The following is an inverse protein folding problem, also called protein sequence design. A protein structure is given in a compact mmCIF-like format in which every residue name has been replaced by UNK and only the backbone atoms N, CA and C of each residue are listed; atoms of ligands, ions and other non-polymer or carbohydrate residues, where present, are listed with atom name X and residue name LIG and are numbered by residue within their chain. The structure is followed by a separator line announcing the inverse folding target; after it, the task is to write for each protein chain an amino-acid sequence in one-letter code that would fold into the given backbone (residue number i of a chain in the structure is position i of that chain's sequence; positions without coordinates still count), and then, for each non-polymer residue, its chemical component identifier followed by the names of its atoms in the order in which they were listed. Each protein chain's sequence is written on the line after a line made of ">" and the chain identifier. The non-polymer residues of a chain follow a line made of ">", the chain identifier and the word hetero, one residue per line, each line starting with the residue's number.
data_IF_637093992425
#
_entry.id   IF_637093992425
#
_cell.length_a   1.000
_cell.length_b   1.000
_cell.length_c   1.000
_cell.angle_alpha   90.00
_cell.angle_beta   90.00
_cell.angle_gamma   90.00
#
_symmetry.space_group_name_H-M   'P 1'
#
loop_
_entity.id
_entity.type
_entity.pdbx_description
1 polymer ?
#
# COMPACT_ATOMS: atom_id res chain seq x y z
N UNK A 1 -34.27 16.50 11.61
CA UNK A 1 -32.96 15.92 12.57
C UNK A 1 -32.24 15.90 11.40
N UNK A 2 -31.12 16.90 11.63
CA UNK A 2 -29.90 16.80 10.37
C UNK A 2 -29.41 15.24 10.71
N UNK A 3 -29.77 14.11 9.52
CA UNK A 3 -28.89 13.00 9.56
C UNK A 3 -27.07 13.41 9.88
N UNK A 4 -26.60 13.06 10.91
CA UNK A 4 -24.97 13.34 10.94
C UNK A 4 -24.57 12.64 9.96
N UNK A 5 -23.56 13.39 9.68
CA UNK A 5 -22.65 13.22 8.65
C UNK A 5 -21.78 11.50 8.87
N UNK A 6 -22.18 10.29 7.62
CA UNK A 6 -21.14 8.94 8.22
C UNK A 6 -19.84 9.44 8.21
N UNK A 7 -19.42 10.43 7.72
CA UNK A 7 -17.92 10.73 7.88
C UNK A 7 -18.08 11.97 9.05
N UNK A 8 -17.11 11.90 10.39
CA UNK A 8 -16.58 13.28 10.82
C UNK A 8 -15.20 13.32 11.10
N UNK A 9 -14.77 14.11 11.00
CA UNK A 9 -13.06 15.25 11.37
C UNK A 9 -12.91 15.27 12.51
N UNK A 10 -11.96 14.21 13.17
CA UNK A 10 -11.46 14.02 14.39
C UNK A 10 -10.29 15.36 14.40
N UNK A 11 -9.38 15.38 13.57
CA UNK A 11 -8.54 16.48 13.30
C UNK A 11 -7.83 16.94 12.60
N UNK A 12 -7.38 18.08 11.75
CA UNK A 12 -6.84 18.34 10.27
C UNK A 12 -5.60 19.42 11.46
N UNK A 13 -4.58 19.16 10.56
CA UNK A 13 -3.34 19.65 10.55
C UNK A 13 -2.54 19.89 9.01
N UNK A 14 -1.98 21.03 9.10
CA UNK A 14 -0.74 21.09 8.04
C UNK A 14 0.49 21.33 8.48
N UNK A 15 1.20 20.55 7.61
CA UNK A 15 2.88 20.11 8.13
C UNK A 15 3.67 21.72 7.35
N UNK A 16 4.66 21.71 7.93
CA UNK A 16 5.80 22.82 7.56
C UNK A 16 6.75 22.31 6.18
N UNK A 17 6.41 20.83 6.19
CA UNK A 17 6.85 20.33 5.34
C UNK A 17 6.27 19.44 4.58
N UNK A 18 6.93 18.75 3.17
CA UNK A 18 6.55 17.66 2.13
C UNK A 18 6.67 16.48 2.55
N UNK A 19 5.83 15.88 2.28
CA UNK A 19 6.32 14.01 2.29
C UNK A 19 5.62 13.64 1.08
N UNK A 20 6.57 12.26 0.78
CA UNK A 20 6.05 11.47 -0.24
C UNK A 20 5.13 10.15 0.30
N UNK A 21 5.21 9.72 1.50
CA UNK A 21 4.73 8.54 2.02
C UNK A 21 4.46 8.61 3.60
N UNK A 22 3.53 8.22 3.95
CA UNK A 22 3.36 7.96 5.36
C UNK A 22 2.72 6.53 6.15
N UNK A 23 3.07 5.68 6.78
CA UNK A 23 2.78 5.04 7.66
C UNK A 23 2.16 5.24 9.00
N UNK A 24 1.39 4.26 9.49
CA UNK A 24 0.87 4.60 11.00
C UNK A 24 1.78 3.28 11.63
N UNK A 25 2.27 3.22 12.72
CA UNK A 25 2.86 2.12 13.38
C UNK A 25 2.98 2.29 14.60
N UNK A 26 2.96 1.41 15.58
CA UNK A 26 4.10 1.35 16.91
C UNK A 26 5.17 0.80 16.72
N UNK A 27 6.11 1.82 17.12
CA UNK A 27 7.84 1.81 16.68
C UNK A 27 8.91 2.69 17.68
N UNK A 28 9.91 1.53 17.73
CA UNK A 28 10.56 1.88 18.57
C UNK A 28 10.29 2.17 20.00
N UNK A 29 9.52 1.14 20.87
CA UNK A 29 8.98 1.07 21.65
C UNK A 29 8.04 2.26 22.20
N UNK A 30 7.42 2.81 21.19
CA UNK A 30 6.20 3.84 21.54
C UNK A 30 5.63 2.89 22.27
N UNK A 31 4.48 3.45 23.16
CA UNK A 31 2.98 3.66 23.97
C UNK A 31 2.10 3.24 23.31
N UNK A 32 2.11 4.00 22.26
CA UNK A 32 1.04 3.99 21.07
C UNK A 32 1.40 4.32 19.61
N UNK A 33 0.21 4.62 18.98
CA UNK A 33 0.31 5.00 17.35
C UNK A 33 1.63 5.85 17.10
N UNK A 34 2.11 5.73 15.82
CA UNK A 34 2.90 7.42 15.67
C UNK A 34 2.64 7.74 13.83
N UNK A 35 2.70 8.56 13.62
CA UNK A 35 2.60 8.72 12.03
C UNK A 35 4.04 9.16 11.77
N UNK A 36 4.60 8.07 11.07
CA UNK A 36 6.01 7.99 10.31
C UNK A 36 5.35 8.53 9.01
N UNK A 37 6.31 9.69 8.66
CA UNK A 37 6.40 10.41 6.91
C UNK A 37 7.65 10.26 6.75
N UNK A 38 7.78 10.18 5.42
CA UNK A 38 9.13 10.15 4.55
C UNK A 38 8.98 11.02 3.59
N UNK A 39 9.85 12.02 4.05
CA UNK A 39 9.65 13.34 3.50
C UNK A 39 10.89 13.56 2.58
N UNK A 40 10.57 14.71 1.92
CA UNK A 40 11.30 15.07 0.05
C UNK A 40 12.90 15.30 0.19
N UNK A 41 12.89 15.90 1.50
CA UNK A 41 14.13 16.13 2.05
C UNK A 41 15.10 15.00 2.14
N UNK A 42 14.82 13.48 2.36
CA UNK A 42 15.41 12.76 2.77
C UNK A 42 15.16 12.01 3.99
N UNK A 43 14.48 13.11 5.06
CA UNK A 43 14.14 12.64 6.36
C UNK A 43 13.22 11.80 6.73
N UNK A 44 13.47 11.28 7.47
CA UNK A 44 11.91 10.38 8.12
C UNK A 44 11.43 11.29 9.26
N UNK A 45 10.32 12.02 9.60
CA UNK A 45 9.77 12.80 10.67
C UNK A 45 8.82 11.36 10.74
N UNK A 46 8.88 11.52 12.45
CA UNK A 46 8.22 10.73 13.55
C UNK A 46 7.24 11.76 14.55
N UNK A 47 5.57 11.63 13.88
CA UNK A 47 4.96 12.37 15.30
C UNK A 47 4.34 11.18 16.15
N UNK A 48 4.10 11.83 17.13
CA UNK A 48 3.21 10.86 18.30
C UNK A 48 1.73 11.31 17.93
N UNK A 49 0.57 9.77 17.65
CA UNK A 49 -0.45 10.26 17.15
C UNK A 49 -1.57 10.34 18.28
N UNK A 50 -2.09 10.95 18.54
CA UNK A 50 -3.25 11.00 19.92
C UNK A 50 -4.42 11.21 18.86
N UNK A 51 -5.60 10.29 19.65
CA UNK A 51 -7.01 10.69 19.16
C UNK A 51 -7.40 11.77 18.93
N UNK A 52 -6.42 13.06 19.80
CA UNK A 52 -7.20 14.33 20.13
C UNK A 52 -6.50 15.52 19.25
N UNK A 53 -5.59 14.99 18.98
CA UNK A 53 -4.89 16.19 17.79
C UNK A 53 -3.28 15.40 17.27
N UNK A 54 -2.68 16.12 16.13
CA UNK A 54 -1.80 15.97 15.98
C UNK A 54 -0.72 16.70 16.01
N UNK A 55 0.67 17.04 16.96
CA UNK A 55 1.97 17.80 17.05
C UNK A 55 2.54 18.08 15.85
N UNK A 56 2.39 19.32 15.47
CA UNK A 56 2.79 20.05 13.91
C UNK A 56 4.52 19.78 14.24
N UNK A 57 5.10 19.45 15.40
CA UNK A 57 6.62 19.17 15.86
C UNK A 57 6.77 17.58 15.91
N UNK A 58 7.52 17.50 15.11
CA UNK A 58 8.01 15.76 15.39
C UNK A 58 8.71 15.42 16.43
N UNK A 59 8.44 14.38 17.14
CA UNK A 59 9.14 14.14 18.34
C UNK A 59 10.76 13.61 17.81
N UNK A 60 10.32 12.11 16.93
CA UNK A 60 11.68 11.71 16.49
C UNK A 60 11.80 12.51 14.71
N UNK A 61 13.01 12.62 14.52
CA UNK A 61 13.81 13.12 12.91
C UNK A 61 14.89 12.12 12.75
N UNK A 62 14.71 11.24 11.81
CA UNK A 62 15.72 10.51 11.34
C UNK A 62 16.48 10.87 10.01
N UNK A 63 17.94 11.01 9.82
CA UNK A 63 18.21 10.92 8.57
C UNK A 63 18.94 9.90 8.03
N UNK A 64 18.18 9.67 6.43
CA UNK A 64 19.04 8.50 5.93
C UNK A 64 20.39 8.48 5.47
N UNK A 65 20.75 9.77 5.00
CA UNK A 65 21.78 10.53 4.61
C UNK A 65 21.69 9.83 2.65
N UNK A 66 20.22 10.36 2.64
CA UNK A 66 20.17 9.79 1.12
C UNK A 66 19.26 10.77 0.49
N UNK A 67 18.61 10.65 -0.76
CA UNK A 67 17.60 11.28 -1.57
C UNK A 67 16.49 11.36 -1.06
N UNK A 68 15.71 11.95 -1.57
CA UNK A 68 14.37 12.23 -0.97
C UNK A 68 13.77 10.36 -1.13
N UNK A 69 12.61 10.42 0.15
CA UNK A 69 12.39 9.39 0.58
C UNK A 69 11.25 8.70 -0.47
N UNK A 70 11.07 7.74 -0.88
CA UNK A 70 9.90 7.71 -1.91
C UNK A 70 9.05 6.59 -1.11
N UNK A 71 9.39 5.56 -0.53
CA UNK A 71 8.24 4.54 0.33
C UNK A 71 8.97 4.34 1.17
N UNK A 72 8.29 3.71 2.52
CA UNK A 72 8.25 3.26 3.96
C UNK A 72 7.68 2.10 3.82
N UNK A 73 8.34 1.11 5.09
CA UNK A 73 7.14 0.13 5.54
C UNK A 73 7.66 0.16 7.03
N UNK A 74 7.02 -0.52 7.88
CA UNK A 74 7.43 -0.64 9.42
C UNK A 74 7.31 -2.29 9.66
N UNK A 75 7.99 -2.74 9.96
CA UNK A 75 7.97 -4.79 10.04
C UNK A 75 9.12 -5.15 11.10
N UNK A 76 9.13 -6.07 11.75
CA UNK A 76 9.78 -6.64 12.57
C UNK A 76 10.98 -7.54 11.92
N UNK A 77 11.90 -6.95 11.44
CA UNK A 77 12.82 -7.51 10.24
C UNK A 77 13.96 -8.57 10.96
N UNK A 78 14.33 -7.63 12.10
CA UNK A 78 15.14 -8.28 13.08
C UNK A 78 14.59 -9.05 13.99
N UNK A 79 13.64 -9.61 14.39
CA UNK A 79 13.14 -9.60 15.67
C UNK A 79 13.82 -9.73 16.40
N UNK A 80 14.54 -8.51 16.81
CA UNK A 80 15.07 -7.92 18.38
C UNK A 80 14.81 -6.88 19.32
N UNK A 81 13.84 -6.08 18.03
CA UNK A 81 13.24 -5.25 18.77
C UNK A 81 11.63 -5.16 18.18
N UNK A 82 10.79 -4.24 19.15
CA UNK A 82 9.02 -4.10 18.79
C UNK A 82 9.42 -3.27 17.43
N UNK A 83 9.13 -4.08 15.72
CA UNK A 83 9.09 -3.03 14.96
C UNK A 83 10.36 -2.18 14.34
N UNK A 84 11.03 -2.83 13.20
CA UNK A 84 12.12 -1.73 12.43
C UNK A 84 11.27 -0.84 11.75
N UNK A 85 12.00 0.36 11.16
CA UNK A 85 11.45 0.88 10.20
C UNK A 85 12.44 0.62 8.51
N UNK A 86 11.99 0.52 8.20
CA UNK A 86 12.01 0.05 6.51
C UNK A 86 11.86 1.42 5.40
N UNK A 87 13.10 2.02 4.78
CA UNK A 87 12.88 3.20 4.16
C UNK A 87 13.46 3.14 2.60
N UNK A 88 12.80 3.63 1.61
CA UNK A 88 13.47 3.18 0.44
C UNK A 88 13.54 4.78 -0.12
N UNK A 89 14.82 5.24 -1.32
CA UNK A 89 14.48 6.56 -1.32
C UNK A 89 14.85 6.98 -3.17
N UNK A 90 14.77 7.72 -3.30
CA UNK A 90 15.61 8.32 -5.18
C UNK A 90 16.32 7.58 -5.53
N UNK A 91 17.48 7.35 -4.78
CA UNK A 91 18.63 7.48 -5.16
C UNK A 91 19.41 5.67 -4.94
N UNK A 92 17.88 5.00 -4.73
CA UNK A 92 18.03 3.53 -4.76
C UNK A 92 18.62 3.21 -3.77
N UNK A 93 18.71 3.57 -2.60
CA UNK A 93 19.40 3.29 -1.54
C UNK A 93 18.00 2.74 -0.54
N UNK A 94 18.14 1.37 -0.23
CA UNK A 94 17.49 0.84 1.42
C UNK A 94 18.43 1.19 2.54
N UNK A 95 17.35 1.84 3.35
CA UNK A 95 18.28 2.09 4.50
C UNK A 95 17.04 1.54 5.65
N UNK A 96 17.51 0.57 6.72
CA UNK A 96 16.84 -0.34 7.44
C UNK A 96 17.24 0.52 9.37
N UNK A 97 16.62 1.47 9.59
CA UNK A 97 16.26 1.49 11.41
C UNK A 97 15.98 0.77 12.25
N UNK A 98 16.53 0.24 12.75
CA UNK A 98 16.88 -0.33 14.39
C UNK A 98 16.49 0.75 15.58
N UNK A 99 15.79 0.88 16.53
CA UNK A 99 15.65 1.56 17.65
C UNK A 99 16.08 3.00 17.50
N UNK A 100 16.06 3.79 16.15
CA UNK A 100 16.52 5.27 15.53
C UNK A 100 17.85 5.27 15.43
N UNK A 101 18.54 4.18 15.14
CA UNK A 101 19.67 4.10 14.58
C UNK A 101 19.69 3.36 13.67
N UNK A 102 20.52 3.90 12.11
CA UNK A 102 20.65 2.67 11.04
C UNK A 102 21.62 1.65 11.78
N UNK A 103 20.63 0.92 11.21
CA UNK A 103 21.59 -0.75 11.46
C UNK A 103 21.67 -1.28 10.21
N UNK A 104 21.21 -1.03 8.92
CA UNK A 104 21.67 -1.31 7.60
C UNK A 104 21.29 -0.27 6.67
N UNK A 105 22.74 -0.22 5.54
CA UNK A 105 22.13 0.55 4.18
C UNK A 105 22.83 -0.23 3.40
N UNK A 106 22.19 -0.49 1.86
CA UNK A 106 22.53 -1.35 0.87
C UNK A 106 22.03 -0.35 -0.03
N UNK A 107 22.93 0.11 -1.63
CA UNK A 107 22.64 0.42 -2.91
C UNK A 107 21.99 -1.08 -3.53
N UNK A 108 20.78 -1.07 -3.86
CA UNK A 108 19.92 -1.71 -4.23
C UNK A 108 20.20 -1.33 -6.24
N UNK A 109 20.12 -0.38 -6.95
CA UNK A 109 19.71 0.19 -7.47
C UNK A 109 20.57 1.68 -8.10
N UNK A 110 21.10 1.80 -9.47
CA UNK A 110 21.17 3.43 -8.91
C UNK A 110 19.85 3.99 -10.20
N UNK A 111 18.77 3.66 -9.81
CA UNK A 111 17.48 4.33 -10.07
C UNK A 111 16.73 4.30 -8.42
N UNK A 112 15.63 5.45 -8.57
CA UNK A 112 14.83 5.42 -7.54
C UNK A 112 13.99 4.06 -7.48
N UNK A 113 13.88 3.41 -6.08
CA UNK A 113 13.48 2.70 -5.33
C UNK A 113 11.74 3.12 -5.55
N UNK A 114 10.68 2.46 -5.63
CA UNK A 114 9.21 3.43 -6.38
C UNK A 114 8.40 2.32 -4.60
N UNK A 115 9.13 0.83 -4.19
CA UNK A 115 7.88 0.21 -3.49
C UNK A 115 8.82 -0.61 -2.67
N UNK A 116 8.20 -0.71 -1.49
CA UNK A 116 8.56 -1.44 -0.02
C UNK A 116 8.04 -2.06 0.36
N UNK A 117 7.83 -3.07 0.52
CA UNK A 117 7.15 -4.18 1.50
C UNK A 117 7.55 -5.37 2.07
N UNK A 118 7.64 -6.08 2.88
CA UNK A 118 8.04 -7.45 3.45
C UNK A 118 7.06 -8.85 3.49
N UNK A 119 7.84 -9.57 2.90
CA UNK A 119 7.47 -11.17 2.66
C UNK A 119 7.65 -11.55 3.90
N UNK A 120 6.94 -13.53 4.48
CA UNK A 120 7.36 -13.26 4.95
C UNK A 120 7.88 -15.13 4.08
N UNK A 121 8.75 -15.63 3.95
CA UNK A 121 9.38 -16.94 3.56
C UNK A 121 9.46 -17.84 4.54
N UNK A 122 9.41 -19.08 3.74
CA UNK A 122 9.71 -20.79 4.33
C UNK A 122 10.58 -20.33 5.50
N UNK A 123 9.56 -20.92 6.83
CA UNK A 123 10.54 -20.65 7.99
C UNK A 123 10.30 -19.12 8.77
N UNK A 124 9.62 -18.25 8.23
CA UNK A 124 9.19 -17.18 9.17
C UNK A 124 10.14 -16.48 8.82
N UNK A 125 11.24 -16.65 8.06
CA UNK A 125 11.94 -15.56 7.81
C UNK A 125 11.57 -14.50 6.95
N UNK A 126 11.65 -12.76 7.48
CA UNK A 126 11.27 -12.07 6.93
C UNK A 126 12.37 -11.44 5.95
N UNK A 127 11.56 -10.56 4.75
CA UNK A 127 12.47 -10.92 3.13
C UNK A 127 12.08 -9.12 2.98
N UNK A 128 12.91 -8.02 3.37
CA UNK A 128 12.65 -7.24 2.65
C UNK A 128 12.48 -6.93 1.24
N UNK A 129 11.18 -6.48 0.30
CA UNK A 129 10.79 -6.56 -1.07
C UNK A 129 11.55 -5.15 -1.48
N UNK A 130 11.69 -4.66 -2.17
CA UNK A 130 11.79 -3.41 -2.94
C UNK A 130 11.85 -3.20 -4.44
N UNK A 131 11.63 -2.48 -5.09
CA UNK A 131 10.98 -2.61 -6.40
C UNK A 131 11.67 -1.16 -6.85
N UNK A 132 12.39 -1.09 -8.63
CA UNK A 132 12.84 0.43 -8.84
C UNK A 132 11.74 0.51 -10.01
N UNK A 133 12.23 1.75 -10.88
CA UNK A 133 11.90 2.48 -11.91
C UNK A 133 12.22 1.84 -13.14
N UNK A 134 12.97 0.93 -12.86
CA UNK A 134 13.57 0.30 -14.13
C UNK A 134 13.19 -1.35 -13.95
N UNK A 135 12.31 -1.34 -13.27
CA UNK A 135 11.33 -3.61 -13.65
C UNK A 135 12.06 -4.02 -12.81
N UNK A 136 13.20 -3.66 -12.09
CA UNK A 136 13.59 -4.93 -10.84
C UNK A 136 12.61 -5.14 -10.11
N UNK A 137 12.80 -5.74 -9.19
CA UNK A 137 12.51 -6.18 -8.18
C UNK A 137 13.37 -7.02 -7.31
N UNK A 138 13.82 -6.67 -6.24
CA UNK A 138 14.89 -7.25 -5.20
C UNK A 138 14.28 -7.52 -4.40
N UNK A 139 14.67 -9.00 -3.52
CA UNK A 139 14.22 -9.20 -2.00
C UNK A 139 15.67 -9.21 -1.60
N UNK A 140 15.90 -8.86 -0.45
CA UNK A 140 17.10 -8.49 0.48
C UNK A 140 16.45 -9.04 2.14
N UNK A 141 17.65 -9.52 2.64
CA UNK A 141 17.62 -9.44 3.87
C UNK A 141 18.36 -7.70 4.59
N UNK A 142 19.03 -7.48 5.69
CA UNK A 142 19.69 -6.50 6.23
C UNK A 142 21.31 -6.63 6.00
N UNK A 143 21.12 -8.20 5.64
CA UNK A 143 22.93 -8.27 5.64
C UNK A 143 23.16 -8.67 4.30
N UNK A 144 22.19 -8.83 3.25
CA UNK A 144 22.38 -9.46 2.41
C UNK A 144 21.49 -9.46 0.72
N UNK A 145 21.47 -9.16 -0.31
CA UNK A 145 20.47 -9.49 -1.07
C UNK A 145 20.49 -11.34 -1.56
N UNK A 146 19.08 -11.55 -1.68
CA UNK A 146 18.72 -12.90 -1.51
C UNK A 146 18.17 -13.21 -2.75
N UNK A 147 17.66 -12.40 -3.93
CA UNK A 147 17.30 -13.06 -4.80
C UNK A 147 16.69 -11.38 -5.75
N UNK A 148 16.61 -11.59 -6.80
CA UNK A 148 16.37 -10.27 -7.63
C UNK A 148 15.66 -11.13 -9.25
N UNK A 149 14.85 -10.37 -9.55
CA UNK A 149 14.30 -10.39 -10.96
C UNK A 149 14.28 -9.08 -11.75
N UNK A 150 14.50 -9.46 -12.91
CA UNK A 150 14.37 -7.95 -13.92
C UNK A 150 13.37 -8.72 -15.02
N UNK A 151 12.31 -7.70 -14.88
CA UNK A 151 11.33 -7.87 -15.84
C UNK A 151 11.46 -7.97 -17.03
N UNK A 152 12.27 -6.17 -17.30
CA UNK A 152 12.78 -6.42 -18.81
C UNK A 152 13.45 -7.86 -19.38
N UNK A 153 14.06 -8.74 -18.85
CA UNK A 153 14.36 -9.46 -18.93
C UNK A 153 13.25 -11.23 -19.36
N UNK A 154 12.38 -11.04 -19.12
CA UNK A 154 11.22 -11.67 -19.33
C UNK A 154 10.32 -11.06 -20.89
N UNK A 155 10.61 -9.81 -21.26
CA UNK A 155 9.80 -9.81 -22.58
C UNK A 155 10.50 -9.88 -23.72
N UNK A 156 10.14 -10.61 -24.38
CA UNK A 156 11.14 -11.79 -25.10
C UNK A 156 10.36 -10.86 -26.83
N UNK A 157 9.92 -9.44 -26.93
CA UNK A 157 9.44 -8.95 -27.88
C UNK A 157 9.52 -7.61 -27.89
N UNK A 158 10.42 -6.87 -29.00
CA UNK A 158 10.54 -5.54 -28.79
C UNK A 158 10.83 -4.54 -28.02
N UNK A 159 11.56 -4.32 -27.70
CA UNK A 159 12.40 -3.18 -26.05
C UNK A 159 11.45 -1.58 -26.27
N UNK A 160 10.72 -1.57 -26.94
CA UNK A 160 10.50 -0.27 -27.35
C UNK A 160 10.11 0.93 -26.25
N UNK A 161 9.73 0.14 -25.03
CA UNK A 161 9.51 0.47 -24.16
C UNK A 161 9.97 0.12 -22.23
N UNK A 162 10.95 0.94 -21.95
CA UNK A 162 11.36 -0.45 -20.21
C UNK A 162 10.03 -0.79 -19.56
N UNK A 163 9.94 -1.54 -18.73
CA UNK A 163 9.41 -2.40 -18.26
C UNK A 163 8.88 -1.51 -16.64
N UNK A 164 8.38 -1.16 -16.29
CA UNK A 164 8.56 0.27 -14.83
C UNK A 164 7.12 -0.84 -13.79
N UNK A 165 7.99 -0.83 -12.79
CA UNK A 165 6.93 -1.51 -11.70
C UNK A 165 5.91 -0.12 -11.25
N UNK A 166 4.48 -0.07 -11.19
CA UNK A 166 3.43 0.84 -10.42
C UNK A 166 3.26 0.85 -9.15
N UNK A 167 3.09 -0.04 -8.88
CA UNK A 167 2.65 -0.91 -7.00
C UNK A 167 3.00 -2.25 -6.81
N UNK A 168 3.25 -2.43 -5.75
CA UNK A 168 3.27 -3.57 -5.36
C UNK A 168 2.22 -4.10 -4.07
N UNK A 169 1.82 -5.05 -3.41
CA UNK A 169 1.41 -5.79 -2.15
C UNK A 169 1.49 -7.31 -2.03
N UNK A 170 1.45 -7.00 -0.85
CA UNK A 170 1.96 -8.65 -0.48
C UNK A 170 -0.14 -8.66 -0.05
N UNK A 171 -0.41 -10.09 -0.40
CA UNK A 171 -1.70 -10.67 -0.12
C UNK A 171 -1.85 -12.17 0.31
N UNK A 172 -2.70 -12.39 1.13
CA UNK A 172 -2.95 -13.96 1.20
C UNK A 172 -4.34 -14.28 0.14
N UNK A 173 -3.89 -15.93 -0.68
CA UNK A 173 -4.72 -15.97 -1.57
C UNK A 173 -5.00 -17.53 -1.28
N UNK A 174 -5.96 -17.83 -1.50
CA UNK A 174 -5.68 -19.47 -1.70
C UNK A 174 -5.83 -19.98 -2.79
N UNK A 175 -4.64 -21.03 -3.16
CA UNK A 175 -4.44 -21.69 -4.40
C UNK A 175 -4.96 -22.52 -4.43
N UNK A 176 -5.27 -23.48 -6.06
CA UNK A 176 -5.86 -24.80 -6.91
C UNK A 176 -5.96 -25.16 -5.95
N UNK A 177 -5.26 -25.48 -4.64
CA UNK A 177 -5.22 -26.80 -3.95
C UNK A 177 -6.02 -26.50 -2.89
N UNK A 178 -6.26 -25.59 -2.35
CA UNK A 178 -6.78 -25.09 -1.13
C UNK A 178 -6.33 -24.42 -0.03
N UNK A 179 -4.94 -24.14 -0.60
CA UNK A 179 -3.97 -23.84 0.67
C UNK A 179 -4.08 -22.41 0.07
N UNK A 180 -4.20 -21.70 1.82
CA UNK A 180 -3.71 -20.12 1.98
C UNK A 180 -2.38 -19.88 1.85
N UNK A 181 -2.13 -19.42 0.95
CA UNK A 181 -0.27 -18.82 1.18
C UNK A 181 -0.27 -17.29 0.86
N UNK A 182 0.92 -16.58 1.12
CA UNK A 182 1.23 -15.47 0.80
C UNK A 182 2.17 -15.92 -0.47
N UNK A 183 1.54 -14.59 -1.14
CA UNK A 183 2.02 -13.69 -2.80
C UNK A 183 2.40 -12.27 -2.50
N UNK A 184 3.61 -11.84 -3.03
CA UNK A 184 4.00 -10.77 -3.39
C UNK A 184 2.96 -10.50 -5.13
N UNK A 185 2.40 -9.33 -5.11
CA UNK A 185 1.65 -8.81 -6.56
C UNK A 185 2.29 -8.11 -6.57
N UNK A 186 2.83 -7.83 -7.95
CA UNK A 186 3.91 -6.65 -8.64
C UNK A 186 3.37 -6.02 -10.00
N UNK A 187 2.48 -4.91 -10.10
CA UNK A 187 2.15 -4.89 -11.53
C UNK A 187 3.13 -3.57 -11.78
N UNK A 188 2.70 -3.54 -13.29
CA UNK A 188 3.72 -3.23 -14.40
C UNK A 188 3.04 -2.03 -14.98
N UNK A 189 3.82 -1.28 -15.57
CA UNK A 189 2.94 -0.26 -17.38
C UNK A 189 2.59 -0.94 -18.45
N UNK A 190 2.96 -2.19 -18.51
CA UNK A 190 2.66 -3.08 -19.71
C UNK A 190 1.03 -4.24 -18.96
N UNK A 191 -0.05 -3.50 -18.42
CA UNK A 191 -0.72 -4.03 -17.97
C UNK A 191 -0.56 -5.82 -17.27
N UNK A 192 0.58 -5.79 -17.06
CA UNK A 192 0.60 -7.26 -15.96
C UNK A 192 0.82 -6.86 -14.43
N UNK A 193 -0.15 -7.89 -13.88
CA UNK A 193 0.73 -8.30 -12.97
C UNK A 193 1.15 -9.51 -12.31
N UNK A 194 2.59 -9.20 -12.37
CA UNK A 194 3.19 -10.52 -11.92
C UNK A 194 2.91 -11.60 -10.13
N UNK A 195 2.55 -12.56 -10.07
CA UNK A 195 2.38 -12.64 -9.23
C UNK A 195 3.73 -13.63 -8.47
N UNK A 196 4.05 -13.32 -7.14
CA UNK A 196 5.48 -13.68 -6.82
C UNK A 196 5.18 -14.68 -5.76
N UNK A 197 6.16 -15.89 -5.70
CA UNK A 197 6.31 -16.61 -4.70
C UNK A 197 7.86 -16.93 -4.57
N UNK A 198 8.62 -16.97 -3.46
CA UNK A 198 9.71 -17.06 -2.94
C UNK A 198 10.77 -16.87 -3.63
N UNK A 199 10.67 -15.15 -4.36
CA UNK A 199 11.92 -14.78 -5.66
C UNK A 199 11.35 -15.30 -6.62
N UNK A 200 10.63 -15.77 -6.78
CA UNK A 200 9.76 -16.98 -8.16
C UNK A 200 8.51 -16.06 -8.93
N UNK A 201 8.78 -15.71 -9.90
CA UNK A 201 6.87 -15.02 -10.59
C UNK A 201 6.36 -16.57 -10.98
N UNK A 202 5.53 -16.91 -10.18
CA UNK A 202 4.55 -18.20 -10.49
C UNK A 202 3.75 -17.80 -11.28
N UNK A 203 2.82 -17.04 -11.64
CA UNK A 203 1.41 -16.23 -12.59
C UNK A 203 2.14 -15.09 -13.01
N UNK A 204 1.33 -14.63 -13.88
CA UNK A 204 1.52 -13.69 -14.52
C UNK A 204 -0.15 -13.32 -15.32
N UNK A 205 -0.84 -12.28 -14.73
CA UNK A 205 -2.07 -12.15 -14.76
C UNK A 205 -2.01 -11.15 -16.18
N UNK A 206 -3.17 -10.40 -16.63
CA UNK A 206 -3.23 -9.33 -17.74
C UNK A 206 -4.26 -8.71 -17.17
N UNK A 207 -4.15 -7.51 -16.76
CA UNK A 207 -4.97 -6.56 -16.26
C UNK A 207 -5.76 -5.33 -17.29
N UNK A 208 -6.88 -5.43 -17.65
CA UNK A 208 -7.57 -4.55 -18.58
C UNK A 208 -7.01 -3.37 -18.77
N UNK A 209 -6.55 -2.33 -18.04
CA UNK A 209 -5.37 -1.03 -18.05
C UNK A 209 -4.65 -0.97 -16.85
N UNK A 210 -3.26 -0.35 -17.32
CA UNK A 210 -2.20 -0.52 -15.88
C UNK A 210 -2.80 -0.21 -14.76
N UNK A 211 -2.69 -0.98 -13.64
CA UNK A 211 -3.02 -0.80 -12.17
C UNK A 211 -1.97 -0.17 -11.55
N UNK A 212 -2.35 0.71 -10.44
CA UNK A 212 -1.58 2.23 -10.14
C UNK A 212 -1.62 1.67 -8.42
N UNK A 213 -2.59 1.25 -8.28
CA UNK A 213 -2.69 0.65 -6.73
C UNK A 213 -3.36 -0.32 -6.26
N UNK A 214 -3.16 -0.84 -5.12
CA UNK A 214 -4.13 -2.28 -4.86
C UNK A 214 -4.25 -2.34 -3.68
N UNK A 215 -5.42 -3.02 -2.76
CA UNK A 215 -5.54 -3.19 -1.79
C UNK A 215 -6.46 -4.65 -1.61
N UNK A 216 -5.82 -5.29 -0.25
CA UNK A 216 -6.66 -6.59 0.05
C UNK A 216 -7.89 -6.41 0.58
N UNK A 217 -9.13 -6.98 0.62
CA UNK A 217 -10.23 -6.95 1.39
C UNK A 217 -11.54 -7.91 0.75
N UNK A 218 -12.58 -7.45 1.34
CA UNK A 218 -13.86 -8.31 0.76
C UNK A 218 -14.85 -7.40 -0.13
N UNK A 219 -15.05 -7.28 -1.03
CA UNK A 219 -15.89 -6.26 -1.51
C UNK A 219 -16.89 -6.27 -2.19
N UNK A 220 -16.75 -7.65 -2.73
CA UNK A 220 -18.34 -8.26 -3.28
C UNK A 220 -18.67 -9.45 -3.02
N UNK A 221 -19.66 -9.54 -2.72
CA UNK A 221 -19.91 -10.95 -1.74
C UNK A 221 -19.98 -11.89 -3.09
N UNK A 222 -19.49 -13.27 -2.70
CA UNK A 222 -19.52 -13.99 -3.85
C UNK A 222 -20.42 -14.89 -5.09
N UNK A 223 -21.71 -14.48 -4.46
CA UNK A 223 -22.74 -14.63 -5.40
C UNK A 223 -22.76 -14.27 -6.57
N UNK A 224 -22.34 -12.39 -6.17
CA UNK A 224 -22.15 -11.47 -7.34
C UNK A 224 -21.45 -11.20 -8.32
N UNK A 225 -20.80 -12.03 -8.26
CA UNK A 225 -19.44 -12.32 -8.97
C UNK A 225 -19.25 -12.48 -10.03
N UNK A 226 -19.54 -11.63 -11.57
CA UNK A 226 -19.48 -12.29 -13.23
C UNK A 226 -17.71 -12.75 -13.16
N UNK A 227 -17.60 -13.95 -13.02
CA UNK A 227 -16.37 -14.31 -13.23
C UNK A 227 -17.04 -15.33 -14.88
N UNK A 228 -16.16 -15.09 -15.60
CA UNK A 228 -16.00 -16.05 -17.06
C UNK A 228 -15.66 -17.53 -16.23
N UNK A 229 -16.45 -18.20 -16.16
CA UNK A 229 -16.74 -19.94 -16.12
C UNK A 229 -15.34 -20.36 -15.28
N UNK A 230 -16.14 -20.50 -14.04
CA UNK A 230 -15.32 -21.36 -13.29
C UNK A 230 -15.97 -22.18 -12.46
N UNK A 231 -16.07 -23.39 -12.74
CA UNK A 231 -17.41 -24.74 -11.65
C UNK A 231 -17.25 -24.07 -9.99
N UNK A 232 -18.67 -24.68 -10.06
CA UNK A 232 -18.93 -24.72 -8.14
C UNK A 232 -17.45 -24.57 -7.33
N UNK A 233 -16.97 -23.75 -6.71
CA UNK A 233 -16.94 -24.07 -5.38
C UNK A 233 -17.20 -22.59 -4.69
N UNK A 234 -18.47 -22.27 -4.28
CA UNK A 234 -18.55 -21.03 -3.05
C UNK A 234 -17.64 -21.23 -1.85
N UNK A 235 -16.81 -20.70 -2.20
CA UNK A 235 -15.94 -20.18 -1.46
C UNK A 235 -15.59 -19.02 -0.88
N UNK A 236 -16.20 -18.09 0.24
CA UNK A 236 -15.76 -16.57 0.57
C UNK A 236 -14.31 -16.58 -0.09
N UNK A 237 -14.02 -16.59 -0.77
CA UNK A 237 -12.36 -15.99 -1.43
C UNK A 237 -11.84 -14.64 -1.10
N UNK A 238 -10.45 -14.87 -1.17
CA UNK A 238 -9.81 -13.32 -0.72
C UNK A 238 -9.73 -12.34 -1.78
N UNK A 239 -10.41 -10.91 -1.66
CA UNK A 239 -10.18 -10.33 -3.02
C UNK A 239 -9.08 -8.93 -3.20
N UNK A 240 -8.91 -8.73 -3.98
CA UNK A 240 -8.10 -7.38 -3.98
C UNK A 240 -8.32 -6.72 -5.44
N UNK A 241 -8.55 -5.44 -4.40
CA UNK A 241 -9.23 -4.23 -5.09
C UNK A 241 -7.74 -3.79 -6.37
N UNK A 242 -7.72 -3.63 -7.76
CA UNK A 242 -7.36 -3.35 -8.24
C UNK A 242 -7.72 -1.52 -9.08
N UNK A 243 -6.89 -0.55 -8.47
CA UNK A 243 -6.87 0.72 -9.07
C UNK A 243 -6.52 1.11 -10.34
N UNK A 244 -7.07 1.64 -11.21
CA UNK A 244 -6.11 1.52 -12.60
C UNK A 244 -6.13 3.21 -12.81
N UNK A 245 -5.09 3.41 -13.76
CA UNK A 245 -4.56 4.87 -14.59
C UNK A 245 -5.82 5.49 -15.36
N UNK A 246 -6.77 4.55 -15.19
CA UNK A 246 -7.93 5.21 -16.14
C UNK A 246 -9.45 5.57 -14.66
N UNK A 247 -8.99 5.16 -13.75
CA UNK A 247 -10.07 5.51 -12.79
C UNK A 247 -10.84 4.53 -12.47
N UNK A 248 -10.68 3.10 -13.46
CA UNK A 248 -11.87 2.54 -13.16
C UNK A 248 -11.03 1.48 -11.50
N UNK A 249 -11.60 0.58 -11.06
CA UNK A 249 -11.29 -0.05 -10.31
C UNK A 249 -11.96 -1.67 -10.87
N UNK A 250 -10.93 -2.63 -10.30
CA UNK A 250 -11.66 -4.26 -10.55
C UNK A 250 -11.22 -4.93 -9.29
N UNK A 251 -12.17 -5.74 -9.62
CA UNK A 251 -11.35 -6.94 -8.47
C UNK A 251 -10.99 -8.20 -9.05
N UNK A 252 -9.81 -8.49 -8.72
CA UNK A 252 -9.41 -9.74 -8.44
C UNK A 252 -9.48 -10.78 -7.61
N UNK A 253 -10.27 -11.66 -7.60
CA UNK A 253 -10.52 -13.24 -7.45
C UNK A 253 -10.29 -14.52 -7.83
N UNK A 254 -9.33 -15.25 -6.93
CA UNK A 254 -8.74 -16.55 -7.40
C UNK A 254 -7.72 -16.52 -8.71
N UNK A 255 -6.96 -15.36 -8.77
CA UNK A 255 -6.60 -15.34 -9.45
C UNK A 255 -6.73 -14.88 -10.69
N UNK A 256 -8.42 -14.56 -10.57
CA UNK A 256 -9.12 -13.92 -12.22
C UNK A 256 -9.69 -12.39 -12.25
N UNK A 257 -9.23 -11.73 -12.60
CA UNK A 257 -9.72 -10.46 -12.70
C UNK A 257 -10.86 -10.30 -13.58
N UNK A 258 -12.08 -9.13 -12.68
CA UNK A 258 -13.26 -9.17 -13.51
C UNK A 258 -13.48 -8.16 -14.73
N UNK A 259 -13.65 -8.55 -15.73
CA UNK A 259 -14.03 -7.92 -16.93
C UNK A 259 -15.05 -6.45 -16.80
N UNK A 260 -16.01 -6.13 -15.93
CA UNK A 260 -16.34 -5.27 -15.73
C UNK A 260 -15.68 -4.44 -14.56
N UNK A 261 -15.74 -3.00 -14.66
CA UNK A 261 -15.36 -1.82 -13.40
C UNK A 261 -16.15 -2.09 -11.90
N UNK A 262 -15.77 -2.50 -10.90
CA UNK A 262 -16.41 -2.21 -9.83
C UNK A 262 -16.61 -0.83 -9.45
N UNK A 263 -15.89 -0.17 -9.96
CA UNK A 263 -16.56 1.28 -9.55
C UNK A 263 -15.48 2.22 -10.49
N UNK A 264 -15.78 3.36 -10.99
CA UNK A 264 -15.38 4.44 -12.01
C UNK A 264 -15.40 5.61 -11.83
N UNK A 265 -14.15 6.18 -10.56
CA UNK A 265 -13.58 7.70 -10.64
C UNK A 265 -13.79 8.78 -11.59
N UNK A 266 -13.65 8.36 -13.06
CA UNK A 266 -13.09 8.70 -14.11
C UNK A 266 -11.60 10.22 -14.26
N UNK A 267 -10.94 9.26 -13.43
CA UNK A 267 -9.70 9.92 -12.93
C UNK A 267 -8.60 8.70 -12.35
N UNK A 268 -7.35 9.33 -12.94
CA UNK A 268 -6.38 8.27 -12.12
C UNK A 268 -6.28 7.92 -11.09
N UNK A 269 -6.55 6.90 -10.26
CA UNK A 269 -6.68 6.15 -9.04
C UNK A 269 -5.29 6.14 -8.81
N UNK A 270 -4.51 6.43 -7.42
CA UNK A 270 -3.12 7.03 -7.18
C UNK A 270 -3.02 5.90 -5.51
N UNK A 271 -4.20 5.49 -5.04
CA UNK A 271 -4.05 4.90 -3.41
C UNK A 271 -5.54 4.49 -2.97
N UNK A 272 -5.23 3.39 -2.64
CA UNK A 272 -6.54 2.25 -2.08
C UNK A 272 -6.03 1.98 -0.65
N UNK A 273 -7.36 1.99 -0.10
CA UNK A 273 -7.31 1.56 1.20
C UNK A 273 -8.50 0.74 1.42
N UNK A 274 -8.21 -0.27 2.20
CA UNK A 274 -9.64 -1.10 2.47
C UNK A 274 -10.00 -0.96 4.51
N UNK A 275 -10.85 -0.43 4.51
CA UNK A 275 -11.70 -0.21 5.95
C UNK A 275 -12.52 -1.41 6.37
N UNK A 276 -12.22 -2.39 6.77
CA UNK A 276 -12.97 -3.37 7.69
C UNK A 276 -14.28 -3.13 8.22
N UNK A 277 -15.53 -3.97 7.83
CA UNK A 277 -16.80 -3.65 8.78
C UNK A 277 -16.91 -4.86 9.26
N UNK A 278 -17.10 -5.05 10.52
CA UNK A 278 -18.13 -5.56 11.52
C UNK A 278 -19.34 -6.33 11.56
N UNK A 279 -20.09 -5.12 10.92
CA UNK A 279 -21.63 -5.29 11.07
C UNK A 279 -22.17 -5.60 9.29
N UNK A 280 -21.17 -5.91 8.05
CA UNK A 280 -21.55 -5.62 6.79
C UNK A 280 -20.53 -6.64 6.20
N UNK A 281 -21.45 -7.26 5.13
CA UNK A 281 -20.86 -8.66 4.29
C UNK A 281 -19.43 -8.23 3.44
N UNK A 282 -19.46 -6.89 3.30
CA UNK A 282 -18.26 -6.36 2.53
C UNK A 282 -17.78 -5.27 3.07
N UNK A 283 -16.27 -5.06 3.21
CA UNK A 283 -15.62 -3.75 3.64
C UNK A 283 -16.14 -2.77 2.77
N UNK A 284 -15.81 -1.43 3.43
CA UNK A 284 -15.59 -0.32 2.79
C UNK A 284 -14.17 0.01 2.08
N UNK A 285 -13.98 0.15 0.80
CA UNK A 285 -13.49 0.60 -0.04
C UNK A 285 -12.97 2.04 -0.45
N UNK A 286 -11.74 2.42 0.21
CA UNK A 286 -11.09 3.81 0.06
C UNK A 286 -10.65 4.01 -1.02
N UNK A 287 -11.05 5.02 -1.83
CA UNK A 287 -10.43 5.51 -3.28
C UNK A 287 -9.88 6.64 -2.86
N UNK A 288 -8.85 7.20 -3.74
CA UNK A 288 -8.22 8.47 -3.75
C UNK A 288 -7.12 8.01 -5.20
N UNK A 289 -7.27 9.52 -6.05
CA UNK A 289 -6.70 9.85 -7.03
C UNK A 289 -6.07 10.97 -7.82
N UNK A 290 -6.02 11.24 -8.51
CA UNK A 290 -6.06 12.87 -9.13
C UNK A 290 -7.22 13.52 -9.12
N UNK A 291 -7.92 13.46 -8.03
CA UNK A 291 -9.16 14.61 -7.25
C UNK A 291 -8.90 14.98 -5.93
N UNK A 292 -9.71 15.88 -5.68
CA UNK A 292 -9.64 16.68 -4.05
C UNK A 292 -10.70 16.18 -3.27
N UNK A 293 -10.53 14.66 -2.91
CA UNK A 293 -11.99 14.09 -2.39
C UNK A 293 -11.22 12.72 -2.10
N UNK A 294 -11.56 12.01 -0.33
CA UNK A 294 -11.56 10.88 -0.64
C UNK A 294 -13.01 9.78 -0.76
N UNK A 295 -13.27 9.13 -1.65
CA UNK A 295 -14.34 8.32 -2.17
C UNK A 295 -14.21 7.49 -1.13
N UNK A 296 -15.39 6.71 -0.74
CA UNK A 296 -15.90 5.56 0.19
C UNK A 296 -16.71 4.85 -0.89
N UNK A 297 -16.79 3.89 -1.25
CA UNK A 297 -17.48 2.62 -1.67
C UNK A 297 -17.92 1.57 -0.85
N UNK A 298 -18.79 1.43 -1.07
CA UNK A 298 -19.80 0.11 -0.58
C UNK A 298 -20.63 -0.68 -1.62
N UNK A 299 -20.20 -1.89 -2.04
CA UNK A 299 -21.16 -2.57 -2.78
C UNK A 299 -21.33 -1.97 -4.07
N UNK A 300 -19.83 -1.17 -4.36
CA UNK A 300 -19.67 -0.82 -6.22
C UNK A 300 -20.59 0.50 -6.06
N UNK A 301 -20.86 0.84 -5.05
CA UNK A 301 -21.74 2.35 -5.06
C UNK A 301 -21.10 3.60 -4.22
N UNK A 302 -21.15 4.53 -4.59
CA UNK A 302 -20.32 5.68 -4.11
C UNK A 302 -21.42 5.68 -2.43
N UNK A 303 -20.74 5.51 -1.17
CA UNK A 303 -21.26 5.37 -0.05
C UNK A 303 -21.21 6.94 0.34
N UNK A 304 -20.17 7.52 -0.20
CA UNK A 304 -19.97 9.07 0.89
C UNK A 304 -18.52 9.76 -0.07
N UNK A 305 -18.52 10.87 0.09
CA UNK A 305 -17.22 11.42 -0.30
C UNK A 305 -16.94 12.95 0.57
N UNK A 306 -15.76 12.36 0.72
CA UNK A 306 -15.03 13.75 1.86
C UNK A 306 -14.25 14.65 0.92
N UNK A 307 -14.52 15.64 0.68
CA UNK A 307 -13.85 16.90 0.21
C UNK A 307 -12.33 16.99 0.87
N UNK A 308 -11.63 17.02 0.27
CA UNK A 308 -10.01 17.48 0.17
C UNK A 308 -9.86 19.48 0.17
N UNK A 309 -8.03 19.50 0.64
CA UNK A 309 -7.92 20.49 -0.06
C UNK A 309 -7.18 20.40 -1.36
N UNK A 310 -6.36 19.34 -1.50
CA UNK A 310 -5.54 19.04 -2.56
C UNK A 310 -5.94 17.43 -2.60
N UNK A 311 -4.91 16.74 -3.84
CA UNK A 311 -5.61 15.25 -4.05
C UNK A 311 -4.78 14.60 -2.55
N UNK A 312 -5.28 13.27 -2.63
CA UNK A 312 -5.27 12.76 -1.38
C UNK A 312 -3.50 11.39 -2.02
N UNK A 313 -2.91 11.86 -1.54
CA UNK A 313 -1.27 10.55 -2.02
C UNK A 313 -1.19 9.84 -1.04
N UNK A 314 -1.77 9.64 0.22
CA UNK A 314 -1.85 8.55 1.48
C UNK A 314 -2.71 8.22 2.13
N UNK A 315 -3.27 7.19 2.17
CA UNK A 315 -4.18 6.40 2.70
C UNK A 315 -3.67 5.70 4.09
N UNK A 316 -3.74 5.49 5.20
CA UNK A 316 -3.85 4.43 6.16
C UNK A 316 -4.66 4.79 7.11
N UNK A 317 -4.91 3.10 7.70
CA UNK A 317 -5.75 3.34 8.93
C UNK A 317 -5.33 2.56 10.04
N UNK A 318 -5.94 2.70 11.32
CA UNK A 318 -5.38 2.40 12.74
C UNK A 318 -6.44 2.93 13.53
N UNK A 319 -6.66 2.16 14.45
CA UNK A 319 -7.83 2.21 15.50
C UNK A 319 -6.89 3.04 16.52
N UNK A 320 -6.77 4.49 16.44
CA UNK A 320 -5.63 5.19 17.19
C UNK A 320 -6.70 5.85 18.77
N UNK A 321 -7.84 5.95 18.72
CA UNK A 321 -8.71 6.07 20.05
C UNK A 321 -9.27 4.70 20.76
N UNK A 322 -8.58 3.91 20.42
CA UNK A 322 -8.65 2.38 21.45
C UNK A 322 -10.16 2.06 21.54
N UNK A 323 -10.90 2.35 20.43
CA UNK A 323 -12.44 2.21 20.13
C UNK A 323 -13.01 0.97 20.24
N UNK A 324 -11.78 0.12 19.16
CA UNK A 324 -12.51 -0.97 18.91
C UNK A 324 -12.35 -0.46 16.79
N UNK A 325 -13.24 0.37 16.34
CA UNK A 325 -13.00 1.15 15.44
C UNK A 325 -11.47 1.67 14.75
N UNK A 326 -11.42 1.36 13.89
CA UNK A 326 -10.52 2.04 12.85
C UNK A 326 -10.79 3.63 12.22
N UNK A 327 -10.07 4.24 12.68
CA UNK A 327 -9.30 5.50 11.67
C UNK A 327 -9.29 5.54 10.60
N UNK A 328 -9.60 6.35 9.46
CA UNK A 328 -8.57 6.97 8.84
C UNK A 328 -7.86 8.01 8.62
N UNK A 329 -6.34 7.56 8.48
CA UNK A 329 -5.67 8.64 8.10
C UNK A 329 -5.17 9.24 6.50
N UNK A 330 -5.61 10.37 6.16
CA UNK A 330 -5.20 11.00 5.01
C UNK A 330 -4.07 11.91 5.18
N UNK A 331 -3.12 11.52 3.97
CA UNK A 331 -2.51 12.96 3.53
C UNK A 331 -2.62 13.90 2.24
N UNK A 332 -2.66 14.83 1.98
CA UNK A 332 -2.95 15.01 1.07
C UNK A 332 -1.58 16.35 0.54
N UNK A 333 -1.32 16.55 -0.95
CA UNK A 333 0.16 16.97 -1.95
C UNK A 333 0.34 18.31 -1.12
N UNK A 334 -0.85 19.26 -0.41
CA UNK A 334 -0.41 20.80 -0.07
C UNK A 334 0.18 20.55 1.36
N UNK A 335 0.11 19.24 1.93
CA UNK A 335 0.67 18.93 3.20
C UNK A 335 0.14 18.71 4.34
N UNK A 336 -1.64 18.59 3.89
CA UNK A 336 -2.71 18.61 4.84
C UNK A 336 -2.50 17.32 5.50
N UNK A 337 -2.73 17.15 6.77
CA UNK A 337 -2.89 15.62 7.25
C UNK A 337 -4.34 15.42 7.81
N UNK A 338 -4.97 14.98 7.59
CA UNK A 338 -6.54 14.72 8.55
C UNK A 338 -6.82 13.08 8.99
N UNK A 339 -7.09 13.58 9.45
CA UNK A 339 -8.14 12.19 10.94
C UNK A 339 -9.43 12.27 10.74
N UNK A 340 -10.04 11.06 10.14
CA UNK A 340 -11.17 10.66 9.69
C UNK A 340 -11.84 9.16 10.87
N UNK A 341 -13.58 9.68 11.53
CA UNK A 341 -14.00 8.61 11.76
C UNK A 341 -15.28 8.27 10.62
N UNK A 342 -15.27 7.16 10.08
CA UNK A 342 -16.01 6.48 9.38
C UNK A 342 -17.05 5.54 9.41
#
# INVERSE_FOLDING_TARGET
>A
MPVASPCSEIWKLKLDHPFNTMALAVIFRASGWSLILGCEDGLVRIHDLSAKHLDNKPKTVLETKSGPIQALTVYDVTRFYHNDLIVCDSCGMLTVFCNKQILSRQSLSSDSLICCTVVEENGGSPVIVCSNDSGVITGVQPTEELWRINLNSLSNKNPSTLVRISCMLVVYLTDSTGNRKQYLLAADNAKRIHVISNGTIVNSLVAPVNITAMCQGRFIPSNKLSLASSPTLSTDGEQVALGSSSGSVYILHNFNITLDDYVNTKSPITSLCTLPQSDHSTDLLLCAGHFSSLHLYRDGQLFYEYLTSDWVNNIATADIDDDGVLEVIIGCMDKTVVALKV
#
